data_IF_768403801527
#
_entry.id   IF_768403801527
#
_cell.length_a   1.000
_cell.length_b   1.000
_cell.length_c   1.000
_cell.angle_alpha   90.00
_cell.angle_beta   90.00
_cell.angle_gamma   90.00
#
_symmetry.space_group_name_H-M   'P 1'
#
loop_
_entity.id
_entity.type
_entity.pdbx_description
1 polymer ?
#
# COMPACT_ATOMS: atom_id res chain seq x y z
N UNK A 1 -27.60 -33.98 -17.75
CA UNK A 1 -26.97 -32.94 -16.82
C UNK A 1 -25.98 -31.64 -18.19
N UNK A 2 -26.25 -31.10 -18.39
CA UNK A 2 -25.81 -30.06 -19.55
C UNK A 2 -25.00 -29.09 -19.06
N UNK A 3 -23.49 -29.37 -19.33
CA UNK A 3 -22.45 -28.95 -18.69
C UNK A 3 -22.50 -27.56 -19.40
N UNK A 4 -22.49 -26.70 -18.96
CA UNK A 4 -22.35 -25.57 -19.15
C UNK A 4 -20.75 -25.29 -19.46
N UNK A 5 -20.25 -24.91 -21.26
CA UNK A 5 -18.72 -24.76 -21.12
C UNK A 5 -18.73 -23.30 -20.93
N UNK A 6 -17.84 -23.11 -20.13
CA UNK A 6 -17.47 -21.51 -19.74
C UNK A 6 -16.62 -21.47 -20.47
N UNK A 7 -16.93 -20.64 -22.15
CA UNK A 7 -15.82 -19.69 -22.56
C UNK A 7 -15.27 -18.71 -22.28
N UNK A 8 -13.99 -18.85 -21.31
CA UNK A 8 -13.05 -17.74 -20.81
C UNK A 8 -13.01 -17.06 -22.29
N UNK A 9 -14.08 -15.86 -22.38
CA UNK A 9 -13.15 -15.30 -23.67
C UNK A 9 -12.24 -14.43 -23.61
N UNK A 10 -11.23 -14.31 -24.45
CA UNK A 10 -9.78 -13.42 -24.16
C UNK A 10 -10.17 -12.18 -24.12
N UNK A 11 -11.14 -11.96 -24.11
CA UNK A 11 -11.48 -10.21 -23.90
C UNK A 11 -11.96 -9.93 -22.72
N UNK A 12 -12.52 -10.80 -21.76
CA UNK A 12 -12.25 -11.35 -20.90
C UNK A 12 -11.32 -11.15 -19.63
N UNK A 13 -10.47 -12.15 -19.89
CA UNK A 13 -8.97 -12.55 -19.48
C UNK A 13 -8.02 -11.06 -19.21
N UNK A 14 -8.02 -10.51 -20.90
CA UNK A 14 -7.39 -9.32 -21.32
C UNK A 14 -7.79 -8.06 -19.79
N UNK A 15 -9.20 -8.09 -19.43
CA UNK A 15 -9.62 -6.93 -19.59
C UNK A 15 -9.63 -6.93 -17.45
N UNK A 16 -9.05 -8.51 -17.31
CA UNK A 16 -9.24 -8.67 -15.39
C UNK A 16 -7.78 -7.82 -15.51
N UNK A 17 -6.72 -9.04 -15.99
CA UNK A 17 -5.24 -8.49 -16.31
C UNK A 17 -4.83 -7.08 -16.35
N UNK A 18 -5.28 -6.25 -17.22
CA UNK A 18 -5.01 -4.84 -17.31
C UNK A 18 -5.68 -4.43 -16.04
N UNK A 19 -6.80 -4.74 -15.75
CA UNK A 19 -6.99 -4.13 -14.25
C UNK A 19 -6.42 -4.40 -12.96
N UNK A 20 -5.59 -5.34 -13.13
CA UNK A 20 -5.22 -5.71 -11.63
C UNK A 20 -3.62 -4.78 -12.04
N UNK A 21 -3.10 -5.22 -13.17
CA UNK A 21 -2.10 -4.70 -13.74
C UNK A 21 -1.82 -2.76 -13.41
N UNK A 22 -3.30 -2.14 -13.82
CA UNK A 22 -3.22 -1.04 -13.71
C UNK A 22 -3.23 -0.79 -12.07
N UNK A 23 -3.76 -1.17 -11.53
CA UNK A 23 -4.10 -1.10 -9.85
C UNK A 23 -2.31 -1.26 -9.35
N UNK A 24 -1.84 -2.46 -9.25
CA UNK A 24 -0.49 -2.66 -9.38
C UNK A 24 0.58 -1.62 -9.67
N UNK A 25 0.74 -1.10 -11.06
CA UNK A 25 1.90 -0.05 -11.07
C UNK A 25 0.93 1.26 -10.50
N UNK A 26 -0.26 1.45 -10.40
CA UNK A 26 -0.73 3.11 -9.63
C UNK A 26 0.22 2.83 -8.08
N UNK A 27 -0.45 1.48 -7.56
CA UNK A 27 0.72 1.06 -6.16
C UNK A 27 1.72 1.44 -6.10
N UNK A 28 2.54 1.08 -7.18
CA UNK A 28 4.00 1.01 -7.66
C UNK A 28 4.54 2.73 -7.46
N UNK A 29 3.30 3.14 -8.88
CA UNK A 29 3.70 4.31 -8.54
C UNK A 29 4.13 5.41 -7.29
N UNK A 30 2.86 5.28 -6.47
CA UNK A 30 2.74 6.00 -5.20
C UNK A 30 4.63 5.50 -4.56
N UNK A 31 4.37 4.37 -4.27
CA UNK A 31 5.54 4.13 -3.47
C UNK A 31 6.86 4.53 -4.12
N UNK A 32 7.40 5.20 -5.64
CA UNK A 32 8.14 5.41 -5.97
C UNK A 32 8.87 6.71 -5.75
N UNK A 33 7.22 7.43 -5.98
CA UNK A 33 6.99 8.94 -5.90
C UNK A 33 7.30 9.14 -4.65
N UNK A 34 6.81 8.81 -3.30
CA UNK A 34 6.60 8.70 -1.88
C UNK A 34 8.51 8.38 -1.70
N UNK A 35 8.74 7.63 -1.80
CA UNK A 35 10.22 7.14 -1.78
C UNK A 35 11.10 8.47 -2.14
N UNK A 36 11.31 8.14 -3.72
CA UNK A 36 11.88 9.57 -3.96
C UNK A 36 11.64 11.12 -3.28
N UNK A 37 10.53 11.13 -3.09
CA UNK A 37 10.19 12.21 -2.28
C UNK A 37 11.08 12.38 -1.41
N UNK A 38 10.82 11.23 -0.53
CA UNK A 38 11.84 10.74 1.26
C UNK A 38 13.32 11.19 0.88
N UNK A 39 13.59 10.43 -0.36
CA UNK A 39 15.60 10.65 -0.64
C UNK A 39 15.92 12.17 -0.84
N UNK A 40 14.77 12.89 -1.46
CA UNK A 40 14.86 14.17 -2.13
C UNK A 40 14.53 15.55 -0.88
N UNK A 41 13.41 15.20 -0.26
CA UNK A 41 13.69 16.10 1.09
C UNK A 41 15.03 15.36 2.26
N UNK A 42 15.00 14.55 2.66
CA UNK A 42 15.30 13.79 3.64
C UNK A 42 16.99 13.48 3.41
N UNK A 43 17.61 13.64 2.36
CA UNK A 43 18.83 13.67 2.14
C UNK A 43 20.35 12.79 2.53
N UNK A 44 19.70 11.32 3.35
CA UNK A 44 20.40 10.69 3.80
C UNK A 44 20.33 10.27 5.43
N UNK A 45 19.46 11.40 6.20
CA UNK A 45 19.30 11.67 7.49
C UNK A 45 18.36 9.83 7.43
N UNK A 46 18.46 8.66 7.23
CA UNK A 46 17.64 7.73 7.50
C UNK A 46 17.53 7.45 8.93
N UNK A 47 18.20 8.10 9.92
CA UNK A 47 17.73 7.84 11.66
C UNK A 47 16.47 8.64 11.69
N UNK A 48 16.46 9.76 11.09
CA UNK A 48 15.63 11.12 11.96
C UNK A 48 14.48 11.17 11.14
N UNK A 49 14.35 10.65 9.97
CA UNK A 49 12.99 10.65 9.26
C UNK A 49 12.41 9.28 9.75
N UNK A 50 12.71 8.21 10.40
CA UNK A 50 12.78 6.74 10.39
C UNK A 50 12.06 7.29 12.06
N UNK A 51 12.39 7.70 12.97
CA UNK A 51 12.15 8.65 14.16
C UNK A 51 11.02 8.97 14.15
N UNK A 52 10.62 10.39 13.38
CA UNK A 52 9.56 10.73 12.56
C UNK A 52 8.52 10.65 12.25
N UNK A 53 8.45 9.71 11.59
CA UNK A 53 7.90 8.43 11.04
C UNK A 53 6.78 7.62 12.01
N UNK A 54 8.05 6.90 12.89
CA UNK A 54 7.43 5.86 14.38
C UNK A 54 6.35 7.10 15.21
N UNK A 55 6.84 8.30 14.85
CA UNK A 55 6.33 9.09 16.41
C UNK A 55 5.11 9.37 15.44
N UNK A 56 5.12 9.69 13.81
CA UNK A 56 3.84 10.45 13.24
C UNK A 56 3.04 9.13 13.39
N UNK A 57 3.36 8.00 13.22
CA UNK A 57 2.68 6.44 13.29
C UNK A 57 2.13 6.55 14.97
N UNK A 58 2.25 6.24 15.65
CA UNK A 58 2.04 6.36 17.12
C UNK A 58 1.02 7.09 17.08
N UNK A 59 1.39 8.79 16.98
CA UNK A 59 0.26 9.66 17.22
C UNK A 59 -1.32 9.58 16.16
N UNK A 60 -0.89 9.21 14.75
CA UNK A 60 -1.99 8.87 14.00
C UNK A 60 -2.62 7.55 15.03
N UNK A 61 -2.13 6.40 15.31
CA UNK A 61 -2.45 5.42 15.95
C UNK A 61 -3.80 5.48 17.38
N UNK A 62 -2.82 6.85 17.54
CA UNK A 62 -2.64 7.11 19.20
C UNK A 62 -4.53 8.13 19.10
N UNK A 63 -4.09 9.18 18.56
CA UNK A 63 -5.46 9.89 17.98
C UNK A 63 -6.73 9.87 18.18
N UNK A 64 -6.97 8.29 17.13
CA UNK A 64 -8.57 7.52 17.18
C UNK A 64 -9.49 6.94 18.32
N UNK A 65 -8.09 6.26 19.08
CA UNK A 65 -8.59 5.49 19.98
C UNK A 65 -8.47 5.74 21.56
N UNK A 66 -7.30 6.63 21.56
CA UNK A 66 -6.55 7.09 22.66
C UNK A 66 -5.96 5.91 23.80
N UNK A 67 -6.11 4.85 23.34
CA UNK A 67 -5.56 4.04 23.95
C UNK A 67 -4.94 2.52 23.31
N UNK A 68 -3.83 2.47 23.69
CA UNK A 68 -2.73 1.65 22.90
C UNK A 68 -2.79 0.08 23.58
N UNK A 69 -4.02 -0.29 23.56
CA UNK A 69 -4.26 -1.43 24.75
C UNK A 69 -4.26 -3.02 23.53
N UNK A 70 -3.97 -2.25 22.02
CA UNK A 70 -3.94 -3.51 21.52
C UNK A 70 -2.53 -3.99 20.89
N UNK A 71 -1.28 -3.37 21.15
CA UNK A 71 -0.09 -3.64 21.22
C UNK A 71 0.33 -4.17 22.15
N UNK A 72 -0.25 -3.61 23.60
CA UNK A 72 0.15 -4.73 24.71
C UNK A 72 0.01 -6.16 24.53
N UNK A 73 -1.10 -7.07 23.81
CA UNK A 73 -1.63 -7.79 23.47
C UNK A 73 0.06 -8.46 22.88
N UNK A 74 0.27 -8.44 21.81
CA UNK A 74 1.88 -8.83 21.42
C UNK A 74 2.79 -9.10 22.37
#
# INVERSE_FOLDING_TARGET
MSISKNRITVKYLSKNISIVIGLVLVWRGIWYVLDALDIWLFNGGHAWTALLGIILGLVILYLPDQDLKEIEKL
#
